data_IF_055538550283
#
_entry.id   IF_055538550283
#
_cell.length_a   1.000
_cell.length_b   1.000
_cell.length_c   1.000
_cell.angle_alpha   90.00
_cell.angle_beta   90.00
_cell.angle_gamma   90.00
#
_symmetry.space_group_name_H-M   'P 1'
#
loop_
_entity.id
_entity.type
_entity.pdbx_description
1 polymer ?
#
# COMPACT_ATOMS: atom_id res chain seq x y z
N UNK A 1 -9.95 41.20 60.58
CA UNK A 1 -10.71 41.85 61.05
C UNK A 1 -11.16 42.88 60.01
N UNK A 2 -12.24 42.48 59.51
CA UNK A 2 -13.60 43.48 58.68
C UNK A 2 -12.72 44.48 56.94
N UNK A 3 -13.27 44.51 55.99
CA UNK A 3 -14.75 43.83 55.31
C UNK A 3 -15.07 44.65 54.21
N UNK A 4 -15.57 43.99 52.97
CA UNK A 4 -16.51 44.42 52.29
C UNK A 4 -16.15 45.46 50.75
N UNK A 5 -16.08 45.29 49.64
CA UNK A 5 -17.02 45.24 48.28
C UNK A 5 -17.66 46.73 48.31
N UNK A 6 -17.45 47.68 47.13
CA UNK A 6 -18.37 47.89 46.10
C UNK A 6 -17.93 48.39 44.80
N UNK A 7 -18.78 47.93 43.58
CA UNK A 7 -18.82 48.35 42.68
C UNK A 7 -18.65 50.02 41.75
N UNK A 8 -18.28 50.16 40.41
CA UNK A 8 -18.93 50.99 39.84
C UNK A 8 -18.36 50.93 38.37
N UNK A 9 -19.54 51.09 37.82
CA UNK A 9 -18.94 51.09 36.02
C UNK A 9 -18.73 52.54 35.45
N UNK A 10 -17.96 52.83 34.57
CA UNK A 10 -18.65 54.16 33.59
C UNK A 10 -17.78 53.76 32.01
N UNK A 11 -18.50 54.80 31.71
CA UNK A 11 -19.04 54.08 29.84
C UNK A 11 -17.46 54.63 28.74
N UNK A 12 -17.74 55.36 27.54
CA UNK A 12 -17.47 55.12 26.64
C UNK A 12 -16.94 55.90 25.62
N UNK A 13 -16.64 55.32 24.27
CA UNK A 13 -16.32 56.51 23.09
C UNK A 13 -15.06 55.45 22.15
N UNK A 14 -15.58 55.42 21.03
CA UNK A 14 -15.19 55.60 19.60
C UNK A 14 -14.42 56.99 19.60
N UNK A 15 -13.48 56.46 18.13
CA UNK A 15 -13.65 57.26 17.09
C UNK A 15 -13.44 56.58 16.03
N UNK A 16 -14.20 56.92 14.77
CA UNK A 16 -13.28 56.68 13.70
C UNK A 16 -12.32 57.50 13.17
N UNK A 17 -11.91 57.37 12.12
CA UNK A 17 -11.62 58.25 10.70
C UNK A 17 -11.14 57.23 9.13
N UNK A 18 -12.01 57.36 8.67
CA UNK A 18 -12.63 57.57 6.94
C UNK A 18 -11.60 58.33 6.30
N UNK A 19 -10.89 58.09 5.13
CA UNK A 19 -10.69 58.48 3.78
C UNK A 19 -9.72 57.62 2.98
N UNK A 20 -9.92 56.61 2.20
CA UNK A 20 -10.35 56.71 0.74
C UNK A 20 -8.64 56.41 -0.11
N UNK A 21 -8.73 55.75 -0.98
CA UNK A 21 -7.89 55.86 -1.97
C UNK A 21 -7.31 54.62 -2.43
N UNK A 22 -7.70 54.22 -4.11
CA UNK A 22 -7.54 52.57 -4.36
C UNK A 22 -6.27 52.95 -5.03
N UNK A 23 -5.21 51.87 -5.28
CA UNK A 23 -4.26 51.64 -6.19
C UNK A 23 -3.79 50.58 -5.82
N UNK A 24 -3.55 49.13 -6.63
CA UNK A 24 -2.43 47.99 -7.76
C UNK A 24 -1.36 47.69 -5.94
N UNK A 25 -1.45 47.31 -6.22
CA UNK A 25 -0.12 45.61 -5.64
C UNK A 25 -0.80 44.21 -5.62
N UNK A 26 -0.31 42.57 -6.45
CA UNK A 26 -0.63 42.19 -6.05
C UNK A 26 0.38 41.07 -4.91
N UNK A 27 0.83 40.30 -3.49
CA UNK A 27 1.62 40.24 -3.09
C UNK A 27 0.51 38.55 -3.08
N UNK A 28 1.44 37.71 -3.03
CA UNK A 28 1.23 36.16 -3.65
C UNK A 28 0.98 35.78 -2.25
N UNK A 29 -0.49 34.62 -2.04
CA UNK A 29 -0.82 33.73 -1.31
C UNK A 29 -1.28 32.45 -2.11
N UNK A 30 -0.45 31.65 -2.85
CA UNK A 30 -1.72 30.53 -3.48
C UNK A 30 0.20 29.41 -3.19
N UNK A 31 -0.34 29.15 -1.95
CA UNK A 31 0.50 27.88 -2.02
C UNK A 31 -0.31 27.12 -1.43
N UNK A 32 -1.39 26.46 -2.93
CA UNK A 32 -1.85 25.15 -2.63
C UNK A 32 -1.80 24.52 -4.01
N UNK A 33 -1.00 23.69 -4.31
CA UNK A 33 -1.56 22.35 -4.39
C UNK A 33 -1.56 22.58 -6.03
N UNK A 34 -0.43 23.19 -6.65
CA UNK A 34 -0.23 22.47 -8.11
C UNK A 34 -0.04 21.06 -9.03
N UNK A 35 -1.39 20.90 -8.62
CA UNK A 35 -1.45 19.44 -9.29
C UNK A 35 -1.04 19.81 -11.00
N UNK A 36 -0.29 19.41 -11.07
CA UNK A 36 0.79 19.43 -12.62
C UNK A 36 -0.66 19.23 -13.93
N UNK A 37 -0.93 20.39 -14.54
CA UNK A 37 -2.03 19.86 -15.07
C UNK A 37 -1.90 18.77 -16.78
N UNK A 38 -0.41 18.66 -17.04
CA UNK A 38 0.04 17.74 -17.80
C UNK A 38 0.15 16.37 -17.62
N UNK A 39 0.17 16.33 -15.96
CA UNK A 39 0.57 14.57 -15.80
C UNK A 39 -1.52 14.51 -15.78
N UNK A 40 -2.14 14.76 -15.76
CA UNK A 40 -3.86 14.42 -15.98
C UNK A 40 -4.19 14.70 -17.54
N UNK A 41 -3.33 15.92 -18.45
CA UNK A 41 -3.57 15.63 -19.47
C UNK A 41 -2.76 14.28 -20.70
N UNK A 42 -2.04 13.45 -19.98
CA UNK A 42 -1.47 12.50 -20.64
C UNK A 42 -2.29 11.30 -19.86
N UNK A 43 -3.39 11.71 -19.11
CA UNK A 43 -4.32 10.67 -18.81
C UNK A 43 -5.42 10.74 -19.59
N UNK A 44 -5.58 10.74 -20.61
CA UNK A 44 -7.32 10.67 -21.34
C UNK A 44 -7.89 9.37 -20.26
N UNK A 45 -9.19 9.87 -19.96
CA UNK A 45 -9.89 8.66 -19.37
C UNK A 45 -10.29 7.31 -20.44
N UNK A 46 -10.15 8.08 -21.87
CA UNK A 46 -10.16 6.46 -22.53
C UNK A 46 -9.07 5.76 -22.87
N UNK A 47 -7.70 6.00 -22.37
CA UNK A 47 -6.49 5.54 -22.21
C UNK A 47 -5.87 4.41 -22.17
N UNK A 48 -6.42 4.96 -20.21
CA UNK A 48 -5.85 3.60 -19.30
C UNK A 48 -5.72 2.62 -19.30
N UNK A 49 -6.52 2.17 -19.95
CA UNK A 49 -6.58 0.62 -20.59
C UNK A 49 -5.87 0.19 -21.96
N UNK A 50 -4.98 1.16 -21.67
CA UNK A 50 -4.21 1.07 -23.73
C UNK A 50 -2.70 0.76 -23.20
N UNK A 51 -2.02 -0.46 -23.65
CA UNK A 51 -0.75 -0.57 -23.27
C UNK A 51 0.20 0.66 -24.09
N UNK A 52 -0.21 0.66 -25.52
CA UNK A 52 0.80 1.58 -26.20
C UNK A 52 0.81 2.76 -25.30
N UNK A 53 -0.54 3.63 -25.07
CA UNK A 53 -0.82 4.91 -24.73
C UNK A 53 0.12 5.38 -23.38
N UNK A 54 0.69 3.97 -22.36
CA UNK A 54 1.12 4.00 -21.25
C UNK A 54 2.63 3.89 -21.69
N UNK A 55 2.70 2.64 -22.34
CA UNK A 55 4.20 3.05 -22.68
C UNK A 55 4.82 4.08 -23.07
N UNK A 56 4.25 4.31 -24.12
CA UNK A 56 4.53 6.06 -24.73
C UNK A 56 4.42 7.46 -23.61
N UNK A 57 3.65 6.85 -22.44
CA UNK A 57 3.82 7.78 -21.10
C UNK A 57 4.65 8.07 -20.38
N UNK A 58 5.23 6.53 -20.12
CA UNK A 58 6.61 5.90 -19.57
C UNK A 58 7.87 6.25 -20.31
N UNK A 59 8.12 6.09 -21.85
CA UNK A 59 8.56 6.79 -22.55
C UNK A 59 8.78 8.31 -21.99
N UNK A 60 7.92 8.68 -22.71
CA UNK A 60 8.22 10.08 -22.83
C UNK A 60 8.46 10.84 -20.92
N UNK A 61 8.29 10.00 -20.04
CA UNK A 61 8.56 10.57 -18.83
C UNK A 61 9.94 10.10 -18.19
N UNK A 62 10.31 8.98 -19.28
CA UNK A 62 11.71 8.89 -19.00
C UNK A 62 12.81 9.37 -19.78
N UNK A 63 12.65 10.14 -20.72
CA UNK A 63 13.31 10.91 -21.38
C UNK A 63 13.32 12.46 -21.26
N UNK A 64 12.80 12.60 -19.86
CA UNK A 64 12.68 13.83 -19.38
C UNK A 64 13.73 13.64 -17.46
N UNK A 65 14.57 14.89 -17.79
CA UNK A 65 15.47 14.61 -16.20
C UNK A 65 14.59 15.35 -14.95
N UNK A 66 13.50 14.26 -14.68
CA UNK A 66 12.57 14.32 -13.42
C UNK A 66 12.31 13.15 -12.91
N UNK A 67 13.37 12.54 -12.42
CA UNK A 67 12.78 11.14 -11.96
C UNK A 67 11.69 10.98 -11.30
N UNK A 68 11.36 12.28 -10.04
CA UNK A 68 10.41 11.40 -9.25
C UNK A 68 8.88 12.23 -9.80
N UNK A 69 8.83 12.11 -11.11
CA UNK A 69 7.35 12.23 -11.46
C UNK A 69 7.11 10.26 -12.55
N UNK A 70 7.94 9.83 -12.76
CA UNK A 70 8.24 8.27 -12.86
C UNK A 70 7.02 7.74 -11.77
N UNK A 71 7.24 7.74 -10.33
CA UNK A 71 6.39 6.78 -9.23
C UNK A 71 5.47 7.43 -9.34
N UNK A 72 5.08 8.49 -9.40
CA UNK A 72 3.64 9.16 -9.35
C UNK A 72 2.55 9.42 -10.39
N UNK A 73 3.12 8.74 -11.84
CA UNK A 73 2.27 8.22 -12.82
C UNK A 73 2.04 6.82 -12.48
N UNK A 74 2.99 5.85 -12.30
CA UNK A 74 2.89 4.97 -12.20
C UNK A 74 2.13 4.21 -11.10
N UNK A 75 2.09 4.98 -10.39
CA UNK A 75 1.26 4.91 -8.89
C UNK A 75 -0.53 5.20 -9.07
N UNK A 76 -0.65 6.74 -10.11
CA UNK A 76 -1.99 7.25 -10.99
C UNK A 76 -2.71 6.11 -11.45
N UNK A 77 -2.02 5.78 -12.42
CA UNK A 77 -1.73 5.04 -13.39
C UNK A 77 -2.46 3.33 -12.74
N UNK A 78 -1.88 2.58 -11.96
CA UNK A 78 -2.57 1.88 -11.27
C UNK A 78 -3.57 1.80 -10.38
N UNK A 79 -3.59 3.29 -9.86
CA UNK A 79 -4.50 3.48 -8.48
C UNK A 79 -6.05 3.35 -9.66
N UNK A 80 -5.87 3.51 -10.56
CA UNK A 80 -6.58 3.51 -12.07
C UNK A 80 -7.21 2.30 -12.19
N UNK A 81 -5.97 1.27 -12.45
CA UNK A 81 -6.52 0.29 -12.90
C UNK A 81 -6.57 -1.15 -12.15
N UNK A 82 -5.85 -1.14 -11.27
CA UNK A 82 -6.13 -2.09 -9.94
C UNK A 82 -7.54 -2.16 -9.53
N UNK A 83 -8.39 -1.09 -9.16
CA UNK A 83 -9.94 -1.23 -8.69
C UNK A 83 -10.36 -2.29 -10.14
N UNK A 84 -10.47 -2.05 -11.58
CA UNK A 84 -10.87 -2.58 -12.22
C UNK A 84 -10.29 -4.00 -12.66
N UNK A 85 -9.47 -4.28 -12.07
CA UNK A 85 -9.03 -5.56 -11.79
C UNK A 85 -9.47 -6.66 -11.03
N UNK A 86 -10.09 -6.12 -9.94
CA UNK A 86 -10.64 -6.53 -8.81
C UNK A 86 -11.89 -6.62 -8.98
N UNK A 87 -12.99 -5.55 -9.36
CA UNK A 87 -14.19 -5.96 -10.02
C UNK A 87 -14.21 -5.84 -11.62
N UNK A 88 -14.39 -6.71 -11.73
CA UNK A 88 -15.15 -7.48 -13.13
C UNK A 88 -16.53 -6.89 -13.13
N UNK A 89 -17.17 -5.81 -13.30
CA UNK A 89 -18.74 -5.44 -13.50
C UNK A 89 -19.01 -4.58 -13.46
N UNK A 90 -18.47 -3.59 -13.77
CA UNK A 90 -19.26 -1.89 -14.39
C UNK A 90 -18.92 -2.15 -16.12
N UNK A 91 -19.78 -2.83 -16.71
CA UNK A 91 -20.31 -2.69 -17.87
C UNK A 91 -20.42 -1.08 -18.47
N UNK A 92 -19.23 -0.44 -18.69
CA UNK A 92 -19.62 0.59 -19.56
C UNK A 92 -18.94 0.96 -21.29
N UNK A 93 -19.84 0.64 -21.81
CA UNK A 93 -19.74 0.69 -23.36
C UNK A 93 -18.02 0.52 -24.12
N UNK A 94 -17.61 -0.49 -24.04
CA UNK A 94 -17.15 -1.37 -25.13
C UNK A 94 -17.60 -2.70 -26.01
N UNK A 95 -17.02 -2.66 -27.09
CA UNK A 95 -18.18 -4.54 -27.77
C UNK A 95 -17.54 -5.57 -26.77
N UNK A 96 -17.96 -6.75 -27.11
CA UNK A 96 -17.88 -7.39 -26.59
C UNK A 96 -16.74 -8.37 -26.53
N UNK A 97 -15.26 -7.69 -26.18
CA UNK A 97 -14.23 -7.82 -25.97
C UNK A 97 -14.48 -9.43 -25.14
N UNK A 98 -13.91 -10.81 -26.04
CA UNK A 98 -13.77 -11.94 -25.34
C UNK A 98 -13.11 -11.74 -23.73
N UNK A 99 -13.84 -12.30 -22.74
CA UNK A 99 -13.20 -12.05 -21.41
C UNK A 99 -11.27 -12.89 -21.25
N UNK A 100 -11.66 -13.96 -22.18
CA UNK A 100 -9.70 -13.83 -22.41
C UNK A 100 -8.98 -12.87 -22.99
N UNK A 101 -9.10 -11.82 -23.92
CA UNK A 101 -8.81 -10.67 -24.34
C UNK A 101 -8.66 -9.82 -23.55
N UNK A 102 -9.93 -9.86 -22.81
CA UNK A 102 -9.31 -8.36 -21.24
C UNK A 102 -8.51 -8.79 -20.54
N UNK A 103 -8.61 -10.12 -20.22
CA UNK A 103 -7.30 -10.75 -19.36
C UNK A 103 -6.15 -10.87 -19.80
N UNK A 104 -5.88 -11.42 -21.03
CA UNK A 104 -4.63 -10.94 -21.82
C UNK A 104 -3.76 -9.76 -21.56
N UNK A 105 -5.04 -8.60 -21.86
CA UNK A 105 -4.38 -6.88 -21.89
C UNK A 105 -4.29 -6.78 -20.39
N UNK A 106 -5.09 -7.31 -19.64
CA UNK A 106 -4.62 -7.08 -17.70
C UNK A 106 -3.36 -7.50 -17.55
N UNK A 107 -3.09 -8.61 -18.17
CA UNK A 107 -1.96 -9.20 -17.83
C UNK A 107 -0.53 -8.55 -18.57
N UNK A 108 -0.52 -8.11 -19.83
CA UNK A 108 0.27 -7.16 -20.69
C UNK A 108 0.57 -5.89 -19.65
N UNK A 109 -0.26 -5.37 -19.38
CA UNK A 109 -0.27 -4.09 -19.01
C UNK A 109 0.64 -4.13 -17.42
N UNK A 110 -0.08 -5.59 -16.86
CA UNK A 110 1.19 -5.58 -15.22
C UNK A 110 2.39 -5.54 -16.00
N UNK A 111 2.74 -7.13 -16.68
CA UNK A 111 4.06 -6.88 -17.25
C UNK A 111 4.62 -5.32 -17.68
N UNK A 112 4.29 -4.53 -18.25
CA UNK A 112 4.72 -3.09 -18.67
C UNK A 112 4.72 -2.67 -17.77
N UNK A 113 4.25 -2.13 -16.98
CA UNK A 113 3.89 -1.57 -15.55
C UNK A 113 5.04 -1.93 -14.75
N UNK A 114 5.54 -3.05 -14.67
CA UNK A 114 6.82 -4.01 -13.74
C UNK A 114 8.09 -3.94 -14.50
N UNK A 115 7.88 -3.77 -15.82
CA UNK A 115 9.32 -3.37 -16.79
C UNK A 115 9.54 -1.74 -16.60
N UNK A 116 8.43 -0.85 -16.34
CA UNK A 116 8.67 0.52 -16.17
C UNK A 116 8.88 0.60 -14.86
N UNK A 117 8.87 -0.06 -13.88
CA UNK A 117 9.77 0.49 -13.17
C UNK A 117 11.37 0.94 -13.07
N UNK A 118 11.92 1.50 -12.34
CA UNK A 118 13.10 1.84 -12.25
C UNK A 118 13.63 0.55 -11.64
N UNK A 119 15.23 0.27 -12.44
CA UNK A 119 15.93 -1.01 -12.23
C UNK A 119 16.25 -0.71 -10.38
N UNK A 120 16.23 -1.92 -9.51
CA UNK A 120 16.73 -1.69 -8.04
C UNK A 120 18.08 -1.08 -7.86
N UNK A 121 18.87 -0.04 -7.48
CA UNK A 121 19.86 0.58 -7.28
C UNK A 121 20.79 -0.48 -7.28
N UNK A 122 21.95 -0.67 -7.87
CA UNK A 122 22.91 -1.78 -7.24
C UNK A 122 23.52 -1.53 -6.27
N UNK A 123 23.73 -0.91 -5.77
CA UNK A 123 24.24 -0.57 -3.99
C UNK A 123 23.23 -0.84 -2.37
N UNK A 124 22.12 -1.47 -3.12
CA UNK A 124 20.94 -1.69 -1.36
C UNK A 124 20.93 -0.32 -0.87
N UNK A 125 21.29 1.06 -1.42
CA UNK A 125 21.13 1.96 -0.88
C UNK A 125 19.70 2.62 -1.14
N UNK A 126 19.30 3.31 -0.46
CA UNK A 126 17.90 3.77 -0.87
C UNK A 126 17.36 4.94 -1.58
N UNK A 127 17.85 4.25 -2.67
CA UNK A 127 17.49 5.57 -3.96
C UNK A 127 15.76 5.62 -3.50
N UNK A 128 15.61 7.02 -3.54
CA UNK A 128 14.14 7.06 -3.44
C UNK A 128 13.90 7.40 -4.76
N UNK A 129 13.08 6.04 -5.15
CA UNK A 129 13.03 5.79 -6.47
C UNK A 129 11.41 5.96 -6.46
N UNK A 130 10.83 7.05 -5.20
CA UNK A 130 9.54 6.84 -5.50
C UNK A 130 8.60 5.87 -5.17
N UNK A 131 8.80 4.64 -4.97
CA UNK A 131 7.87 3.65 -4.89
C UNK A 131 7.99 3.33 -3.83
N UNK A 132 6.72 2.57 -3.20
CA UNK A 132 5.97 2.63 -1.58
C UNK A 132 6.20 1.26 -1.96
N UNK A 133 6.46 0.78 -0.78
CA UNK A 133 6.06 -1.23 -0.60
C UNK A 133 4.57 -1.37 -1.00
N UNK A 134 3.71 -0.99 -0.34
CA UNK A 134 2.14 -1.06 -0.53
C UNK A 134 1.93 -1.19 -2.28
N UNK A 135 2.75 -0.07 -3.11
CA UNK A 135 2.50 -0.21 -4.27
C UNK A 135 2.78 -1.28 -4.76
N UNK A 136 4.00 -1.81 -4.51
CA UNK A 136 4.79 -3.34 -4.90
C UNK A 136 3.28 -4.28 -4.52
N UNK A 137 3.21 -4.33 -3.23
CA UNK A 137 1.96 -5.32 -2.71
C UNK A 137 0.61 -5.59 -3.56
N UNK A 138 0.18 -4.12 -3.97
CA UNK A 138 -0.70 -4.36 -4.65
C UNK A 138 -0.89 -4.73 -6.29
N UNK A 139 0.33 -4.67 -6.88
CA UNK A 139 0.97 -5.01 -8.43
C UNK A 139 0.88 -6.90 -8.17
N UNK A 140 1.87 -7.11 -6.77
CA UNK A 140 1.91 -8.67 -6.64
C UNK A 140 0.48 -9.16 -6.30
N UNK A 141 -0.46 -8.40 -6.11
CA UNK A 141 -1.95 -9.10 -5.54
C UNK A 141 -2.60 -9.18 -6.96
N UNK A 142 -2.77 -7.63 -7.62
CA UNK A 142 -2.98 -8.30 -9.18
C UNK A 142 -2.37 -9.27 -9.94
N UNK A 143 -1.08 -9.46 -9.98
CA UNK A 143 -0.44 -10.46 -10.68
C UNK A 143 -0.75 -11.40 -10.49
N UNK A 144 -1.28 -11.67 -9.00
CA UNK A 144 -1.42 -13.12 -8.41
C UNK A 144 -3.03 -13.35 -9.18
N UNK A 145 -3.43 -12.46 -8.98
CA UNK A 145 -5.22 -12.81 -9.21
C UNK A 145 -5.32 -12.84 -11.44
N UNK A 146 -4.76 -12.36 -11.96
CA UNK A 146 -4.13 -12.41 -13.20
C UNK A 146 -3.72 -13.45 -13.72
N UNK A 147 -2.66 -14.65 -12.78
CA UNK A 147 -1.76 -15.38 -13.03
C UNK A 147 -0.63 -14.85 -14.07
N UNK A 148 0.10 -14.21 -13.61
CA UNK A 148 1.43 -13.32 -14.00
C UNK A 148 2.27 -14.64 -14.05
N UNK A 149 3.07 -14.11 -15.12
CA UNK A 149 4.69 -15.10 -14.63
C UNK A 149 5.18 -15.17 -13.52
N UNK A 150 5.33 -16.26 -13.28
CA UNK A 150 6.21 -16.38 -11.79
C UNK A 150 7.40 -15.63 -11.64
N UNK A 151 8.00 -15.38 -12.88
CA UNK A 151 9.43 -14.66 -12.53
C UNK A 151 9.22 -13.38 -12.13
N UNK A 152 8.13 -12.89 -12.91
CA UNK A 152 7.53 -11.47 -12.99
C UNK A 152 7.41 -11.21 -11.04
N UNK A 153 6.13 -12.25 -10.68
CA UNK A 153 5.88 -12.48 -9.22
C UNK A 153 7.32 -12.35 -8.30
N UNK A 154 8.09 -12.86 -8.68
CA UNK A 154 9.38 -13.14 -7.96
C UNK A 154 9.78 -11.49 -7.66
N UNK A 155 9.87 -11.39 -8.92
CA UNK A 155 10.52 -10.02 -8.80
C UNK A 155 9.92 -9.02 -7.70
N UNK A 156 8.38 -8.82 -8.25
CA UNK A 156 8.02 -7.66 -7.02
C UNK A 156 8.19 -8.11 -6.14
N UNK A 157 8.10 -9.77 -5.58
CA UNK A 157 7.97 -10.26 -4.01
C UNK A 157 9.58 -9.68 -3.71
N UNK A 158 10.68 -10.03 -4.20
CA UNK A 158 12.09 -9.87 -3.64
C UNK A 158 11.79 -8.19 -3.63
N UNK A 159 11.33 -7.15 -4.49
CA UNK A 159 11.29 -5.82 -4.08
C UNK A 159 10.50 -5.55 -2.73
N UNK A 160 9.40 -5.84 -2.97
CA UNK A 160 8.29 -5.92 -1.64
C UNK A 160 9.32 -6.50 -0.37
N UNK A 161 9.83 -7.33 -0.50
CA UNK A 161 10.55 -8.27 0.78
C UNK A 161 11.79 -7.08 1.50
N UNK A 162 12.66 -6.18 0.36
CA UNK A 162 13.55 -5.28 0.88
C UNK A 162 12.92 -3.78 1.80
N UNK A 163 11.45 -3.47 1.54
CA UNK A 163 11.21 -2.49 2.10
C UNK A 163 9.78 -2.76 2.52
N UNK A 164 10.13 -4.01 3.20
CA UNK A 164 8.47 -4.42 4.02
C UNK A 164 8.40 -3.52 5.01
N UNK A 165 9.61 -3.33 5.45
CA UNK A 165 9.50 -2.01 7.23
C UNK A 165 8.59 -0.79 6.83
N UNK A 166 8.04 -0.60 5.66
CA UNK A 166 7.16 0.40 5.18
C UNK A 166 6.36 -0.18 4.75
N UNK A 167 5.79 -1.23 4.74
CA UNK A 167 4.62 -1.83 4.60
C UNK A 167 3.19 -1.26 5.55
N UNK A 168 2.00 -1.25 4.84
CA UNK A 168 1.14 -1.09 6.24
C UNK A 168 0.29 -2.80 5.92
N UNK A 169 -0.38 -2.69 6.67
CA UNK A 169 -1.13 -3.93 7.31
C UNK A 169 -2.26 -4.50 5.92
N UNK A 170 -3.04 -3.31 5.57
CA UNK A 170 -3.92 -3.37 4.06
C UNK A 170 -3.19 -3.97 3.04
N UNK A 171 -2.24 -3.46 3.26
CA UNK A 171 -1.44 -3.71 1.53
C UNK A 171 -0.87 -5.41 2.08
N UNK A 172 -0.54 -5.89 2.71
CA UNK A 172 -0.12 -7.35 3.45
C UNK A 172 -0.93 -7.81 3.00
N UNK A 173 -2.22 -8.01 3.85
CA UNK A 173 -3.23 -8.57 3.67
C UNK A 173 -3.67 -9.17 2.49
N UNK A 174 -2.93 -9.99 1.35
CA UNK A 174 -3.19 -10.18 0.36
C UNK A 174 -4.29 -11.71 0.23
N UNK A 175 -4.93 -11.70 -0.83
CA UNK A 175 -5.56 -13.35 -0.76
C UNK A 175 -5.04 -14.39 -1.24
N UNK A 176 -5.32 -15.15 -0.98
CA UNK A 176 -4.67 -16.43 -1.87
C UNK A 176 -5.73 -16.87 -3.07
N UNK A 177 -4.70 -15.83 -4.12
CA UNK A 177 -5.34 -16.57 -5.49
C UNK A 177 -5.03 -17.82 -5.72
N UNK A 178 -5.21 -18.60 -5.98
CA UNK A 178 -5.22 -19.94 -7.39
C UNK A 178 -4.45 -21.10 -6.82
N UNK A 179 -4.32 -21.07 -5.39
CA UNK A 179 -2.68 -21.87 -4.84
C UNK A 179 -3.15 -22.88 -3.72
N UNK A 180 -4.74 -23.21 -3.72
CA UNK A 180 -4.64 -24.17 -2.93
C UNK A 180 -5.82 -25.19 -3.09
N UNK A 181 -5.46 -26.51 -3.22
CA UNK A 181 -5.98 -27.67 -3.31
C UNK A 181 -6.71 -28.04 -1.62
N UNK A 182 -7.69 -27.61 -0.93
CA UNK A 182 -7.94 -27.84 0.27
C UNK A 182 -8.12 -26.36 0.73
N UNK A 183 -9.27 -25.84 1.00
CA UNK A 183 -9.14 -24.38 2.05
C UNK A 183 -8.38 -24.16 2.77
N UNK A 184 -7.17 -23.57 2.65
CA UNK A 184 -6.32 -22.89 3.41
C UNK A 184 -6.84 -21.50 3.38
N UNK A 185 -6.70 -20.69 4.34
CA UNK A 185 -7.20 -19.17 4.72
C UNK A 185 -7.27 -18.62 3.33
N UNK A 186 -7.95 -17.26 4.16
CA UNK A 186 -9.05 -16.30 2.92
C UNK A 186 -7.40 -15.64 2.07
N UNK A 187 -6.34 -15.66 3.46
CA UNK A 187 -5.04 -14.79 3.33
C UNK A 187 -4.29 -15.82 2.71
N UNK A 188 -2.84 -15.01 1.96
CA UNK A 188 -2.00 -15.78 1.36
C UNK A 188 -0.85 -15.61 2.39
N UNK A 189 -0.63 -16.47 3.13
CA UNK A 189 0.07 -16.57 4.71
C UNK A 189 1.40 -17.32 4.51
N UNK A 190 1.28 -18.02 3.05
CA UNK A 190 2.97 -18.38 2.67
C UNK A 190 3.21 -16.99 1.88
N UNK A 191 2.87 -16.71 1.08
CA UNK A 191 3.52 -15.16 0.71
C UNK A 191 3.90 -14.27 1.85
N UNK A 192 3.12 -13.60 2.82
CA UNK A 192 3.73 -12.93 3.70
C UNK A 192 5.04 -14.17 4.48
N UNK A 193 5.09 -15.09 4.78
CA UNK A 193 6.49 -15.94 5.18
C UNK A 193 7.53 -15.84 4.44
N UNK A 194 7.50 -15.59 3.14
CA UNK A 194 8.48 -15.15 2.26
C UNK A 194 8.69 -14.00 1.88
N UNK A 195 7.93 -13.04 2.08
CA UNK A 195 8.31 -11.63 2.33
C UNK A 195 9.21 -11.19 3.81
N UNK A 196 8.82 -11.75 4.57
CA UNK A 196 9.54 -11.72 5.94
C UNK A 196 10.98 -12.36 6.06
N UNK A 197 10.87 -13.71 5.41
CA UNK A 197 12.31 -14.43 4.74
C UNK A 197 13.14 -13.38 3.71
N UNK A 198 12.51 -12.71 3.06
CA UNK A 198 13.54 -12.12 2.18
C UNK A 198 13.98 -10.55 3.06
N UNK A 199 13.06 -10.05 3.30
CA UNK A 199 13.64 -8.87 4.38
C UNK A 199 14.57 -9.14 4.85
N UNK A 200 14.92 -10.43 6.10
CA UNK A 200 15.99 -10.91 7.08
C UNK A 200 16.95 -10.92 6.22
N UNK A 201 16.73 -12.02 4.90
CA UNK A 201 18.12 -12.56 4.14
C UNK A 201 18.74 -11.35 3.48
N UNK A 202 18.45 -10.37 3.24
CA UNK A 202 19.12 -8.93 2.84
C UNK A 202 19.36 -8.36 4.00
N UNK A 203 19.46 -8.66 5.26
CA UNK A 203 19.35 -8.03 6.48
C UNK A 203 20.69 -7.50 6.69
N UNK A 204 21.67 -7.70 5.83
CA UNK A 204 23.04 -6.62 6.38
C UNK A 204 22.69 -5.44 6.56
N UNK A 205 21.74 -4.40 6.23
CA UNK A 205 21.53 -2.95 6.59
C UNK A 205 19.93 -2.56 7.16
N UNK A 206 18.56 -3.74 6.81
CA UNK A 206 17.80 -3.27 6.76
C UNK A 206 17.26 -4.21 8.11
N UNK A 207 17.37 -5.27 8.53
CA UNK A 207 17.20 -5.99 9.54
C UNK A 207 17.48 -5.69 11.30
N UNK A 208 18.30 -4.97 10.82
CA UNK A 208 18.59 -4.07 12.57
C UNK A 208 18.12 -3.02 12.75
N UNK A 209 18.23 -3.09 14.11
CA UNK A 209 17.40 -1.99 14.98
C UNK A 209 15.69 -1.64 14.60
N UNK A 210 15.29 -0.26 14.46
CA UNK A 210 14.21 0.27 14.12
C UNK A 210 13.28 -0.65 12.89
N UNK A 211 13.65 -1.19 11.98
CA UNK A 211 13.67 -1.86 10.88
C UNK A 211 12.75 -3.21 10.83
N UNK A 212 13.68 -3.76 11.71
CA UNK A 212 13.27 -5.02 12.40
C UNK A 212 11.95 -4.64 13.20
N UNK A 213 12.14 -3.99 14.00
CA UNK A 213 11.06 -3.71 15.14
C UNK A 213 9.73 -3.40 14.41
N UNK A 214 9.61 -2.31 13.04
CA UNK A 214 8.24 -1.98 12.28
C UNK A 214 7.69 -3.84 11.67
N UNK A 215 9.38 -4.20 11.64
CA UNK A 215 8.19 -5.78 10.50
C UNK A 215 7.77 -6.44 11.61
N UNK A 216 8.47 -6.73 13.01
CA UNK A 216 8.17 -7.29 13.66
C UNK A 216 6.82 -7.12 13.99
N UNK A 217 6.43 -5.77 14.53
CA UNK A 217 4.87 -5.05 14.73
C UNK A 217 3.93 -5.69 13.46
N UNK A 218 4.00 -5.43 12.35
CA UNK A 218 3.40 -5.34 11.38
C UNK A 218 2.72 -7.17 11.47
N UNK A 219 3.71 -7.95 11.60
CA UNK A 219 3.53 -9.67 11.59
C UNK A 219 2.64 -10.16 12.55
N UNK A 220 2.88 -9.54 13.62
CA UNK A 220 2.29 -9.58 14.95
C UNK A 220 0.90 -9.55 15.05
N UNK A 221 0.97 -7.99 13.55
CA UNK A 221 -0.89 -7.55 13.53
C UNK A 221 -1.67 -7.90 12.47
N UNK A 222 -0.62 -8.78 12.19
CA UNK A 222 -0.94 -9.89 10.44
C UNK A 222 -1.62 -10.86 11.41
N UNK A 223 -0.81 -12.04 12.14
CA UNK A 223 -1.38 -12.37 12.74
C UNK A 223 -2.50 -12.67 13.85
N UNK A 224 -2.53 -11.51 14.04
CA UNK A 224 -3.98 -11.21 14.94
C UNK A 224 -5.03 -11.64 14.27
N UNK A 225 -4.90 -10.41 12.87
CA UNK A 225 -6.44 -10.68 11.76
C UNK A 225 -6.28 -11.99 11.62
N UNK A 226 -5.30 -12.61 10.85
CA UNK A 226 -5.57 -14.08 10.25
C UNK A 226 -5.90 -14.91 11.80
N UNK A 227 -5.47 -14.48 12.34
CA UNK A 227 -6.22 -15.68 13.58
C UNK A 227 -7.62 -15.34 13.70
N UNK A 228 -7.96 -14.19 12.65
CA UNK A 228 -9.60 -14.57 13.36
C UNK A 228 -10.65 -15.52 11.98
N UNK A 229 -9.95 -15.89 11.15
CA UNK A 229 -10.01 -16.20 10.16
C UNK A 229 -9.83 -18.33 10.50
N UNK A 230 -11.02 -19.19 10.46
CA UNK A 230 -11.10 -20.74 11.04
C UNK A 230 -10.11 -21.44 10.03
N UNK A 231 -9.47 -20.63 9.35
CA UNK A 231 -8.99 -21.97 8.29
C UNK A 231 -7.34 -21.64 8.62
N UNK A 232 -6.84 -21.05 9.29
CA UNK A 232 -5.33 -20.85 9.82
C UNK A 232 -5.02 -22.05 10.28
N UNK A 233 -4.01 -22.35 9.62
CA UNK A 233 -3.59 -23.87 9.97
C UNK A 233 -2.47 -23.32 11.74
N UNK A 234 -2.53 -23.99 12.52
CA UNK A 234 -1.59 -24.03 13.22
C UNK A 234 0.17 -23.69 13.23
N UNK A 235 0.63 -25.02 12.07
CA UNK A 235 1.66 -24.75 11.27
C UNK A 235 2.19 -23.52 10.89
N UNK A 236 1.47 -22.37 10.29
CA UNK A 236 1.25 -21.40 9.54
C UNK A 236 1.57 -19.88 10.56
N UNK A 237 0.88 -20.30 11.29
CA UNK A 237 1.06 -19.27 12.68
C UNK A 237 2.28 -19.51 13.24
N UNK A 238 2.57 -20.55 13.57
CA UNK A 238 3.84 -20.87 14.26
C UNK A 238 5.09 -20.43 13.66
N UNK A 239 5.03 -20.83 11.78
CA UNK A 239 6.30 -20.55 11.29
C UNK A 239 6.22 -19.22 11.11
N UNK A 240 5.10 -18.57 10.36
CA UNK A 240 5.23 -17.02 10.86
C UNK A 240 5.99 -16.31 11.90
N UNK A 241 5.30 -16.76 13.07
CA UNK A 241 5.69 -15.99 14.47
C UNK A 241 7.27 -16.54 14.94
N UNK A 242 7.55 -17.59 14.57
CA UNK A 242 9.24 -18.39 14.28
C UNK A 242 10.07 -17.29 13.34
N UNK A 243 9.72 -16.62 12.33
CA UNK A 243 10.21 -16.34 11.12
C UNK A 243 10.87 -15.03 11.78
N UNK A 244 10.11 -13.94 12.65
CA UNK A 244 10.46 -13.08 13.52
C UNK A 244 12.04 -12.79 14.15
N UNK A 245 12.53 -12.54 14.22
CA UNK A 245 13.81 -12.74 15.17
C UNK A 245 13.24 -12.04 17.00
N UNK A 246 14.01 -12.47 17.72
CA UNK A 246 13.37 -12.04 19.14
C UNK A 246 13.49 -10.52 19.39
N UNK A 247 15.19 -10.69 19.16
CA UNK A 247 15.35 -9.44 19.17
C UNK A 247 15.18 -8.21 18.32
N UNK A 248 13.70 -8.28 17.62
CA UNK A 248 13.01 -7.41 16.74
C UNK A 248 12.16 -6.97 17.69
N UNK A 249 11.45 -7.86 18.49
CA UNK A 249 10.24 -7.13 19.62
C UNK A 249 10.62 -7.08 20.29
N UNK A 250 10.08 -5.95 20.77
CA UNK A 250 10.09 -5.16 22.08
C UNK A 250 9.99 -5.54 23.12
N UNK A 251 8.34 -6.12 22.56
CA UNK A 251 7.92 -6.60 24.21
C UNK A 251 6.81 -7.73 23.34
N UNK A 252 6.36 -9.38 23.43
CA UNK A 252 5.33 -9.90 23.27
C UNK A 252 4.37 -9.96 23.43
N UNK A 253 3.82 -9.02 24.07
CA UNK A 253 2.19 -8.75 24.37
C UNK A 253 1.61 -8.89 22.78
N UNK A 254 2.03 -8.36 22.07
CA UNK A 254 0.95 -8.42 20.40
C UNK A 254 0.74 -9.95 19.63
N UNK A 255 1.90 -10.75 19.75
CA UNK A 255 1.93 -11.99 19.73
C UNK A 255 1.56 -12.57 20.33
N UNK A 256 1.51 -12.88 22.06
CA UNK A 256 0.37 -13.49 22.67
C UNK A 256 -0.88 -13.36 22.34
N UNK A 257 -1.16 -11.84 22.50
CA UNK A 257 -2.53 -11.61 21.68
C UNK A 257 -2.86 -12.35 20.60
N UNK A 258 -2.26 -12.66 19.43
CA UNK A 258 -2.50 -13.37 18.44
C UNK A 258 -3.02 -14.41 18.50
N UNK A 259 -2.03 -14.94 19.62
CA UNK A 259 -1.96 -16.61 19.98
C UNK A 259 -3.44 -16.71 20.80
N UNK A 260 -3.66 -16.13 21.88
CA UNK A 260 -5.23 -16.53 22.41
C UNK A 260 -6.37 -16.18 21.77
N UNK A 261 -6.61 -15.20 20.90
CA UNK A 261 -7.25 -15.18 19.80
C UNK A 261 -7.48 -16.49 18.44
N UNK A 262 -6.34 -16.66 18.34
CA UNK A 262 -6.59 -17.89 17.67
C UNK A 262 -6.47 -19.30 18.49
N UNK A 263 -6.40 -19.17 19.65
CA UNK A 263 -6.74 -20.78 20.82
C UNK A 263 -8.31 -20.52 20.97
N UNK A 264 -9.10 -19.25 20.83
CA UNK A 264 -10.28 -18.83 21.35
C UNK A 264 -11.27 -19.13 19.92
N UNK A 265 -10.60 -18.85 18.91
CA UNK A 265 -11.37 -19.05 17.48
C UNK A 265 -11.36 -20.47 17.49
N UNK A 266 -10.43 -21.62 17.53
CA UNK A 266 -10.05 -22.57 17.12
C UNK A 266 -11.00 -23.56 18.10
N UNK A 267 -11.43 -22.88 19.30
CA UNK A 267 -12.14 -24.05 20.29
C UNK A 267 -13.61 -23.59 20.02
N UNK A 268 -14.11 -22.54 19.32
CA UNK A 268 -15.66 -22.05 19.05
C UNK A 268 -16.08 -22.73 17.74
N UNK A 269 -14.76 -23.23 17.26
CA UNK A 269 -15.10 -23.97 16.02
C UNK A 269 -15.44 -25.75 16.34
N UNK A 270 -14.59 -25.97 17.58
CA UNK A 270 -14.86 -27.12 17.98
C UNK A 270 -16.36 -27.48 18.69
N UNK A 271 -16.84 -26.97 18.83
CA UNK A 271 -17.77 -26.64 19.59
C UNK A 271 -19.07 -26.34 19.44
N UNK A 272 -18.95 -25.62 17.89
CA UNK A 272 -20.58 -25.61 17.26
C UNK A 272 -20.36 -26.41 15.54
N UNK A 273 -19.76 -27.68 15.58
CA UNK A 273 -20.06 -28.71 14.58
C UNK A 273 -19.60 -29.94 15.54
N UNK A 274 -20.98 -30.27 15.87
CA UNK A 274 -22.09 -31.19 14.53
C UNK A 274 -23.28 -31.52 14.96
N UNK A 275 -24.25 -32.25 14.29
CA UNK A 275 -24.10 -32.23 13.13
C UNK A 275 -24.83 -31.73 11.49
#
# INVERSE_FOLDING_TARGET
PTMKSSSQSHSPRTPSPRARGTAAAPGADHARSSSEPWVLACVDDTCVNDVESFARTVAAVKSKPRPDLLPSVLSHYAAKWLPDVATSASGRFLPPESPTATWLKKRLLLETLVAALPPDPPSGAAADDGITCDFLLKLLRAGSMVGADAALLRELESRAARRLDQATLAAVMIPAFGHAPGGSTLLDVPLVLRLVRGFLKEGGKGAGGGAGARVARLVDAYLAEAALEAELRPAELEELARAVPAHARAADDALYRAVDTYLKRTRVVEVHGEP
#
